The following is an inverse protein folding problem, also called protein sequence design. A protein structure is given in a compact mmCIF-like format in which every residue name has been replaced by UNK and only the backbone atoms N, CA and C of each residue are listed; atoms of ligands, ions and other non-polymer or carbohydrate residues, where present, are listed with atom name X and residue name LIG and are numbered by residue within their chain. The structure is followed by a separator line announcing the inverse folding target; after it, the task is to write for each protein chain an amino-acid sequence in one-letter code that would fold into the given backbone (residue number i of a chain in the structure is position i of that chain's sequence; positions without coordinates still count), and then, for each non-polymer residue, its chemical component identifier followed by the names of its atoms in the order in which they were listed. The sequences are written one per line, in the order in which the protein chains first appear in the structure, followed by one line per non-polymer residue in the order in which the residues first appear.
data_IF_709099798461
#
_entry.id   IF_709099798461
#
_cell.length_a   1.000
_cell.length_b   1.000
_cell.length_c   1.000
_cell.angle_alpha   90.00
_cell.angle_beta   90.00
_cell.angle_gamma   90.00
#
_symmetry.space_group_name_H-M   'P 1'
#
loop_
_entity.id
_entity.type
_entity.pdbx_description
1 polymer ?
#
# COMPACT_ATOMS: atom_id res chain seq x y z
N UNK A 1 4.31 -22.29 8.02
CA UNK A 1 4.61 -20.95 7.99
C UNK A 1 5.85 -20.53 7.79
N UNK A 2 5.72 -19.97 6.28
CA UNK A 2 7.02 -19.43 5.65
C UNK A 2 7.46 -18.06 5.23
N UNK A 3 8.22 -17.59 5.50
CA UNK A 3 8.42 -15.85 5.11
C UNK A 3 9.88 -15.83 4.64
N UNK A 4 9.77 -14.69 3.35
CA UNK A 4 11.35 -14.62 2.82
C UNK A 4 10.98 -13.75 2.29
N UNK A 5 11.79 -12.62 2.95
CA UNK A 5 12.31 -11.16 2.11
C UNK A 5 13.83 -11.26 1.59
N UNK A 6 13.93 -11.12 0.50
CA UNK A 6 14.82 -11.19 -0.28
C UNK A 6 15.02 -9.72 -0.60
N UNK A 7 16.64 -9.32 -0.60
CA UNK A 7 17.41 -8.21 -0.90
C UNK A 7 17.08 -8.20 -2.49
N UNK A 8 16.80 -6.44 -3.18
CA UNK A 8 15.74 -5.86 -4.10
C UNK A 8 17.53 -5.99 -5.10
N UNK A 9 17.56 -6.82 -6.14
CA UNK A 9 18.47 -6.25 -7.33
C UNK A 9 19.05 -4.57 -7.30
N UNK A 10 20.09 -4.62 -7.31
CA UNK A 10 20.40 -3.17 -7.42
C UNK A 10 19.80 -2.22 -8.90
N UNK A 11 19.55 -3.20 -9.87
CA UNK A 11 18.95 -2.62 -11.30
C UNK A 11 17.52 -2.50 -11.38
N UNK A 12 16.78 -2.92 -10.05
CA UNK A 12 15.31 -3.06 -9.57
C UNK A 12 15.56 -1.64 -8.52
N UNK A 13 16.13 -1.79 -7.79
CA UNK A 13 15.87 -1.02 -6.59
C UNK A 13 15.52 0.19 -6.77
N UNK A 14 15.96 1.05 -8.14
CA UNK A 14 15.26 2.50 -8.14
C UNK A 14 14.21 2.58 -8.25
N UNK A 15 12.96 1.17 -8.65
CA UNK A 15 11.80 1.36 -8.34
C UNK A 15 10.56 -0.14 -7.78
N UNK A 16 11.60 -0.94 -7.57
CA UNK A 16 11.60 -1.68 -6.46
C UNK A 16 11.91 -1.72 -5.18
N UNK A 17 10.95 -1.55 -3.91
CA UNK A 17 11.23 -1.27 -2.48
C UNK A 17 11.82 -2.54 -1.81
N UNK A 18 10.42 -3.60 -2.12
CA UNK A 18 10.52 -4.76 -1.25
C UNK A 18 10.60 -5.96 -2.16
N UNK A 19 10.75 -7.26 -1.78
CA UNK A 19 10.40 -8.49 -2.95
C UNK A 19 10.36 -9.52 -1.07
N UNK A 20 9.68 -10.40 -1.67
CA UNK A 20 9.15 -11.23 -0.38
C UNK A 20 8.04 -12.79 -0.57
N UNK A 21 8.45 -13.66 -0.36
CA UNK A 21 7.54 -14.50 -0.57
C UNK A 21 6.97 -15.18 0.77
N UNK A 22 5.48 -15.19 1.07
CA UNK A 22 5.04 -15.80 2.01
C UNK A 22 4.06 -17.03 1.95
N UNK A 23 3.98 -17.75 2.82
CA UNK A 23 3.58 -19.10 2.89
C UNK A 23 2.87 -19.47 4.71
N UNK A 24 1.58 -19.10 4.81
CA UNK A 24 0.66 -19.35 5.95
C UNK A 24 -0.89 -20.12 5.85
N UNK A 25 -1.56 -20.37 6.95
CA UNK A 25 -2.81 -20.82 7.18
C UNK A 25 -2.91 -19.50 7.22
N UNK A 26 -4.72 -19.36 6.88
CA UNK A 26 -5.15 -17.89 6.75
C UNK A 26 -6.25 -18.08 7.91
N UNK A 27 -6.03 -18.72 8.99
CA UNK A 27 -6.88 -18.54 10.44
C UNK A 27 -8.61 -17.59 10.12
N UNK A 28 -8.22 -16.42 9.99
CA UNK A 28 -9.41 -15.45 9.73
C UNK A 28 -9.44 -14.97 8.03
N UNK A 29 -10.78 -15.51 8.03
CA UNK A 29 -10.87 -15.26 6.39
C UNK A 29 -11.44 -14.01 6.01
N UNK A 30 -11.67 -12.83 6.93
CA UNK A 30 -11.55 -11.64 6.26
C UNK A 30 -10.51 -10.60 6.92
N UNK A 31 -9.93 -9.32 6.13
CA UNK A 31 -9.23 -8.79 6.94
C UNK A 31 -9.44 -7.37 6.29
N UNK A 32 -9.27 -6.43 7.10
CA UNK A 32 -9.22 -4.83 6.73
C UNK A 32 -7.25 -4.64 6.19
N UNK A 33 -7.29 -4.82 5.11
CA UNK A 33 -5.57 -4.02 4.45
C UNK A 33 -5.69 -2.58 4.97
N UNK A 34 -4.59 -2.49 5.68
CA UNK A 34 -4.65 -0.93 5.80
C UNK A 34 -3.87 0.12 4.63
N UNK A 35 -4.16 1.22 4.22
CA UNK A 35 -3.36 1.78 3.22
C UNK A 35 -1.50 1.53 3.67
N UNK A 36 -1.05 1.33 2.41
CA UNK A 36 0.75 1.61 2.84
C UNK A 36 1.67 2.58 1.48
N UNK A 37 2.56 2.80 1.73
CA UNK A 37 3.17 4.02 1.01
C UNK A 37 3.73 3.73 -0.93
N UNK A 38 2.98 2.49 -0.94
CA UNK A 38 3.84 2.05 -1.69
C UNK A 38 2.68 0.81 -2.81
N UNK A 39 2.99 0.95 -3.98
CA UNK A 39 2.46 -0.50 -4.83
C UNK A 39 2.16 -1.65 -4.54
N UNK A 40 1.09 -2.56 -4.15
CA UNK A 40 1.79 -4.09 -3.95
C UNK A 40 1.44 -4.38 -5.07
N UNK A 41 1.87 -5.47 -6.07
CA UNK A 41 2.08 -6.56 -6.96
C UNK A 41 2.00 -7.87 -6.30
N UNK A 42 1.25 -8.61 -5.97
CA UNK A 42 0.86 -9.96 -6.01
C UNK A 42 0.89 -10.85 -6.63
N UNK A 43 1.90 -12.04 -6.76
CA UNK A 43 1.63 -12.80 -7.36
C UNK A 43 0.87 -14.41 -6.98
N UNK A 44 -0.37 -14.42 -6.75
CA UNK A 44 -1.03 -15.29 -6.27
C UNK A 44 -0.87 -16.77 -6.50
N UNK A 45 -0.26 -17.48 -5.55
CA UNK A 45 0.31 -19.07 -5.53
C UNK A 45 -0.34 -19.78 -4.98
N UNK A 46 -1.80 -19.38 -4.30
CA UNK A 46 -2.95 -19.71 -3.75
C UNK A 46 -4.22 -20.06 -4.64
N UNK A 47 -5.41 -20.78 -3.53
CA UNK A 47 -6.74 -20.37 -4.15
C UNK A 47 -6.94 -18.33 -4.08
N UNK A 48 -8.00 -18.23 -5.26
CA UNK A 48 -8.19 -17.15 -5.45
C UNK A 48 -8.26 -16.09 -4.31
N UNK A 49 -8.41 -15.05 -4.04
CA UNK A 49 -8.54 -13.69 -2.63
C UNK A 49 -9.70 -13.03 -3.56
N UNK A 50 -10.54 -12.62 -2.17
CA UNK A 50 -11.80 -11.78 -3.26
C UNK A 50 -11.51 -10.34 -2.61
N UNK A 51 -11.59 -9.08 -3.26
CA UNK A 51 -11.61 -8.07 -2.52
C UNK A 51 -13.12 -7.32 -2.56
N UNK A 52 -13.75 -7.01 -1.52
CA UNK A 52 -14.95 -6.07 -1.44
C UNK A 52 -15.34 -4.61 -1.76
N UNK A 53 -15.88 -4.23 -2.55
CA UNK A 53 -16.12 -2.81 -2.56
C UNK A 53 -16.89 -2.01 -1.29
N UNK A 54 -16.19 -1.26 -0.72
CA UNK A 54 -17.05 -0.99 0.36
C UNK A 54 -18.41 -0.22 0.38
N UNK A 55 -18.65 0.12 -0.76
CA UNK A 55 -20.34 1.08 -0.53
C UNK A 55 -21.08 -0.05 -1.08
N UNK A 56 -20.75 -0.76 -2.29
CA UNK A 56 -22.13 -1.74 -2.33
C UNK A 56 -21.77 -3.70 -2.11
N UNK A 57 -20.98 -3.64 -1.09
CA UNK A 57 -20.56 -4.82 -0.78
C UNK A 57 -20.24 -5.69 -1.34
N UNK A 58 -20.17 -5.49 -2.89
CA UNK A 58 -19.78 -6.42 -4.55
C UNK A 58 -18.49 -6.51 -4.04
N UNK A 59 -18.35 -8.21 -4.28
CA UNK A 59 -17.14 -8.99 -4.26
C UNK A 59 -16.93 -9.17 -5.20
N UNK A 60 -15.16 -8.57 -5.53
CA UNK A 60 -14.09 -9.18 -7.13
C UNK A 60 -13.62 -10.25 -6.69
N UNK A 61 -13.46 -11.03 -7.39
CA UNK A 61 -12.21 -12.30 -6.88
C UNK A 61 -11.38 -11.84 -8.00
N UNK A 62 -9.81 -11.98 -7.22
CA UNK A 62 -8.52 -11.65 -7.56
C UNK A 62 -8.02 -13.35 -7.70
N UNK A 63 -7.71 -13.62 -9.13
CA UNK A 63 -7.10 -14.58 -9.63
C UNK A 63 -5.56 -15.15 -9.41
N UNK A 64 -5.01 -14.89 -10.45
CA UNK A 64 -2.98 -15.59 -10.85
C UNK A 64 -2.12 -14.10 -10.21
N UNK A 65 -2.84 -13.40 -10.54
CA UNK A 65 -2.00 -11.91 -9.58
C UNK A 65 -2.73 -10.73 -9.99
N UNK A 66 -2.50 -9.60 -8.87
CA UNK A 66 -3.23 -8.44 -8.91
C UNK A 66 -2.33 -7.36 -8.36
N UNK A 67 -2.63 -6.22 -8.67
CA UNK A 67 -1.80 -4.94 -8.37
C UNK A 67 -2.90 -4.04 -7.62
N UNK A 68 -2.97 -3.82 -6.34
CA UNK A 68 -3.10 -3.05 -5.57
C UNK A 68 -2.28 -1.49 -5.64
N UNK A 69 -3.48 -0.28 -5.58
CA UNK A 69 -2.35 1.08 -6.26
C UNK A 69 -2.50 1.53 -4.34
N UNK A 70 -2.28 2.80 -4.23
CA UNK A 70 -2.09 3.67 -3.16
C UNK A 70 -4.10 3.82 -2.95
N UNK A 71 -3.75 3.19 -1.35
CA UNK A 71 -5.54 3.42 -1.07
C UNK A 71 -5.52 4.25 -0.28
N UNK A 72 -6.99 5.29 -0.07
CA UNK A 72 -7.91 6.56 0.12
C UNK A 72 -8.35 5.71 2.18
N UNK A 73 -8.10 4.96 1.71
CA UNK A 73 -8.97 3.95 2.72
C UNK A 73 -8.50 2.43 3.10
N UNK A 74 -8.81 1.47 4.01
CA UNK A 74 -8.47 0.24 4.17
C UNK A 74 -9.62 -0.77 2.94
N UNK A 75 -8.60 -1.76 2.59
CA UNK A 75 -9.14 -2.53 1.54
C UNK A 75 -10.22 -3.45 2.64
N UNK A 76 -11.24 -3.95 2.17
CA UNK A 76 -11.89 -5.21 2.52
C UNK A 76 -11.80 -6.44 2.06
N UNK A 77 -10.99 -7.81 2.73
CA UNK A 77 -10.57 -8.82 1.74
C UNK A 77 -11.08 -9.95 2.12
N UNK A 78 -10.99 -11.18 1.65
CA UNK A 78 -11.14 -12.53 1.35
C UNK A 78 -10.53 -13.32 1.47
N UNK A 79 -9.37 -13.97 2.60
CA UNK A 79 -8.23 -14.45 1.96
C UNK A 79 -8.50 -15.77 1.64
N UNK A 80 -7.96 -16.85 0.77
CA UNK A 80 -8.04 -18.33 0.97
C UNK A 80 -7.95 -18.97 2.26
N UNK A 81 -8.01 -20.44 2.46
CA UNK A 81 -7.80 -20.99 3.60
C UNK A 81 -6.28 -20.82 3.74
N UNK A 82 -5.54 -21.26 2.51
CA UNK A 82 -4.32 -21.08 2.80
C UNK A 82 -3.57 -20.16 2.14
N UNK A 83 -2.85 -18.73 2.26
CA UNK A 83 -2.08 -17.97 1.91
C UNK A 83 -0.88 -18.78 1.16
N UNK A 84 -0.87 -18.44 -0.24
CA UNK A 84 0.99 -18.55 -0.09
C UNK A 84 0.77 -17.48 -2.03
N UNK A 85 1.93 -16.70 -1.60
CA UNK A 85 1.89 -15.59 -2.48
C UNK A 85 3.70 -15.19 -3.14
N UNK A 86 4.14 -14.93 -4.19
CA UNK A 86 5.42 -13.93 -3.69
C UNK A 86 4.56 -12.40 -4.35
N UNK A 87 5.96 -11.41 -3.97
CA UNK A 87 4.78 -10.39 -3.69
C UNK A 87 6.27 -9.41 -4.18
N UNK A 88 5.84 -7.83 -4.62
CA UNK A 88 6.66 -6.89 -4.27
C UNK A 88 6.08 -5.48 -4.42
N UNK A 89 6.92 -4.83 -3.26
CA UNK A 89 6.77 -3.38 -3.50
C UNK A 89 6.62 -2.74 -4.51
N UNK A 90 6.38 -1.81 -5.19
CA UNK A 90 6.85 -0.70 -5.89
C UNK A 90 6.62 0.52 -5.26
N UNK A 91 7.60 1.20 -6.19
CA UNK A 91 7.59 2.91 -5.26
C UNK A 91 6.27 3.26 -6.30
N UNK A 92 5.58 4.63 -5.56
CA UNK A 92 4.75 5.10 -6.22
C UNK A 92 5.16 5.26 -8.04
N UNK A 93 5.60 6.44 -7.87
CA UNK A 93 6.82 7.00 -9.34
C UNK A 93 6.99 5.78 -10.25
N UNK A 94 6.77 4.82 -9.91
CA UNK A 94 7.46 3.60 -10.68
C UNK A 94 6.39 2.93 -11.62
N UNK A 95 5.04 3.38 -11.67
CA UNK A 95 4.19 2.79 -12.13
C UNK A 95 4.11 2.90 -13.51
N UNK A 96 4.44 4.18 -14.48
CA UNK A 96 4.44 4.16 -15.44
C UNK A 96 5.91 3.44 -16.07
N UNK A 97 7.01 2.48 -15.24
CA UNK A 97 8.03 2.02 -15.40
C UNK A 97 7.72 0.15 -16.29
N UNK A 98 6.46 0.03 -15.45
CA UNK A 98 6.04 -1.65 -15.59
C UNK A 98 4.56 -1.35 -16.10
N UNK A 99 3.96 -0.58 -15.91
CA UNK A 99 2.17 -0.57 -16.30
C UNK A 99 2.11 0.13 -17.56
N UNK A 100 1.27 -0.16 -18.61
CA UNK A 100 0.68 0.55 -19.65
C UNK A 100 -0.49 2.09 -18.90
N UNK A 101 -0.60 2.36 -17.64
CA UNK A 101 -1.45 3.27 -17.34
C UNK A 101 -0.83 4.64 -16.51
N UNK A 102 -1.56 5.36 -16.16
CA UNK A 102 -1.17 6.22 -15.68
C UNK A 102 -1.70 6.02 -14.01
N UNK A 103 -0.53 6.70 -13.28
CA UNK A 103 -0.10 6.62 -11.81
C UNK A 103 -1.64 7.13 -11.05
N UNK A 104 -2.68 7.76 -11.36
CA UNK A 104 -3.71 8.26 -10.62
C UNK A 104 -5.15 7.32 -10.95
N UNK A 105 -5.03 6.18 -12.21
CA UNK A 105 -5.74 5.15 -12.24
C UNK A 105 -5.49 4.04 -11.67
N UNK A 106 -4.17 4.05 -10.85
CA UNK A 106 -4.30 3.05 -9.67
C UNK A 106 -5.01 3.25 -8.21
N UNK A 107 -4.90 4.46 -8.30
CA UNK A 107 -5.70 5.60 -6.76
C UNK A 107 -6.82 4.38 -6.37
N UNK A 108 -6.74 4.04 -5.24
CA UNK A 108 -7.84 3.31 -4.68
C UNK A 108 -8.93 2.20 -5.50
N UNK A 109 -7.92 1.35 -6.48
CA UNK A 109 -8.04 0.23 -6.83
C UNK A 109 -7.09 -1.00 -6.49
N UNK A 110 -7.84 -1.88 -6.85
CA UNK A 110 -7.08 -3.20 -6.74
C UNK A 110 -7.66 -3.94 -8.16
N UNK A 111 -7.01 -3.92 -9.12
CA UNK A 111 -6.62 -4.78 -10.95
C UNK A 111 -5.82 -5.96 -10.56
N UNK A 112 -6.17 -7.15 -11.04
CA UNK A 112 -5.86 -8.09 -11.58
C UNK A 112 -4.58 -7.35 -12.35
N UNK A 113 -3.37 -8.37 -12.28
CA UNK A 113 -2.36 -7.83 -13.47
C UNK A 113 -2.00 -8.62 -14.74
N UNK A 114 -3.04 -9.68 -14.77
CA UNK A 114 -3.50 -9.92 -15.94
C UNK A 114 -3.57 -8.67 -17.25
N UNK A 115 -2.64 -8.79 -18.38
CA UNK A 115 -2.54 -7.45 -19.29
C UNK A 115 -2.10 -6.27 -18.42
N UNK A 116 -2.26 -5.92 -17.17
CA UNK A 116 -1.26 -5.15 -16.81
C UNK A 116 0.49 -5.27 -16.72
N UNK A 117 0.71 -6.25 -16.34
CA UNK A 117 2.18 -6.76 -16.44
C UNK A 117 2.14 -8.22 -17.44
N UNK A 118 1.71 -8.08 -17.95
CA UNK A 118 2.01 -9.05 -19.20
C UNK A 118 0.70 -10.49 -19.02
N UNK A 119 1.45 -11.60 -18.87
CA UNK A 119 1.04 -13.02 -18.62
C UNK A 119 1.19 -13.66 -17.36
N UNK A 120 0.74 -13.25 -16.11
CA UNK A 120 0.67 -13.43 -15.00
C UNK A 120 0.60 -14.90 -14.49
N UNK A 121 -0.39 -15.49 -15.08
CA UNK A 121 -1.08 -16.86 -15.30
C UNK A 121 0.31 -17.63 -15.20
N UNK A 122 0.67 -17.66 -16.42
CA UNK A 122 1.91 -18.20 -16.79
C UNK A 122 3.38 -18.26 -15.88
N UNK A 123 2.83 -17.26 -15.45
CA UNK A 123 4.17 -17.10 -14.03
C UNK A 123 4.04 -17.62 -12.86
N UNK A 124 2.71 -17.62 -12.49
CA UNK A 124 2.06 -18.11 -11.58
C UNK A 124 2.26 -19.68 -11.73
N UNK A 125 1.95 -20.36 -12.91
CA UNK A 125 1.76 -21.87 -12.81
C UNK A 125 3.37 -22.28 -12.71
N UNK A 126 4.33 -21.46 -13.32
CA UNK A 126 5.88 -21.65 -13.09
C UNK A 126 6.61 -21.78 -11.77
N UNK A 127 5.51 -20.92 -10.98
CA UNK A 127 6.49 -19.86 -9.33
C UNK A 127 5.71 -21.31 -8.97
N UNK A 128 4.73 -22.03 -8.74
CA UNK A 128 3.71 -22.85 -8.11
C UNK A 128 4.69 -24.42 -7.78
N UNK A 129 5.43 -24.88 -8.95
CA UNK A 129 6.22 -25.60 -8.92
C UNK A 129 8.13 -25.16 -8.76
N UNK A 130 7.99 -24.06 -8.53
CA UNK A 130 10.05 -23.71 -7.96
C UNK A 130 9.75 -24.69 -6.80
N UNK A 131 11.37 -25.17 -7.13
CA UNK A 131 11.67 -25.72 -5.36
C UNK A 131 11.61 -25.27 -4.22
N UNK A 132 11.65 -24.06 -3.99
CA UNK A 132 12.01 -23.40 -2.62
C UNK A 132 11.30 -21.74 -3.32
N UNK A 133 11.38 -20.99 -1.92
CA UNK A 133 11.09 -19.83 -1.84
C UNK A 133 11.53 -19.20 -2.97
N UNK A 134 12.70 -19.08 -2.96
CA UNK A 134 13.84 -18.33 -3.37
C UNK A 134 13.63 -18.23 -4.46
N UNK A 135 13.79 -19.43 -5.17
CA UNK A 135 12.94 -19.76 -6.85
C UNK A 135 12.38 -19.14 -6.88
N UNK A 136 10.96 -19.17 -6.02
CA UNK A 136 10.00 -18.68 -6.68
C UNK A 136 10.09 -16.75 -7.15
N UNK A 137 10.64 -16.47 -5.78
CA UNK A 137 10.67 -15.06 -5.81
C UNK A 137 11.97 -14.44 -7.06
N UNK A 138 12.76 -14.89 -7.42
CA UNK A 138 13.53 -14.95 -8.38
C UNK A 138 12.90 -14.63 -10.19
N UNK A 139 11.86 -15.94 -9.80
CA UNK A 139 11.15 -15.85 -11.49
C UNK A 139 10.26 -14.17 -11.65
N UNK A 140 9.87 -13.86 -10.21
CA UNK A 140 8.81 -12.61 -10.48
C UNK A 140 10.05 -11.07 -10.54
N UNK A 141 11.55 -11.59 -9.69
CA UNK A 141 12.42 -10.73 -10.56
C UNK A 141 12.83 -10.42 -11.89
N UNK A 142 13.04 -11.84 -12.47
CA UNK A 142 13.09 -11.55 -14.04
C UNK A 142 12.05 -11.06 -15.21
N UNK A 143 10.46 -11.44 -14.71
CA UNK A 143 9.81 -10.68 -15.26
C UNK A 143 9.61 -9.84 -14.87
N UNK A 144 10.08 -8.77 -13.95
CA UNK A 144 9.94 -7.80 -13.46
C UNK A 144 11.07 -6.80 -14.55
N UNK A 145 11.94 -7.36 -14.25
CA UNK A 145 13.01 -7.08 -15.30
C UNK A 145 12.70 -6.87 -16.96
N UNK A 146 11.97 -8.07 -17.59
CA UNK A 146 11.21 -8.13 -18.94
C UNK A 146 10.59 -7.01 -18.90
N UNK A 147 9.43 -6.75 -18.00
CA UNK A 147 8.50 -5.48 -17.94
C UNK A 147 8.90 -4.39 -18.05
N UNK A 148 10.22 -3.77 -17.17
CA UNK A 148 10.57 -2.82 -16.41
C UNK A 148 10.81 -1.78 -18.05
N UNK A 149 10.33 -0.49 -18.10
CA UNK A 149 10.47 0.12 -19.54
C UNK A 149 11.92 1.46 -19.35
N UNK A 150 12.62 1.46 -19.91
CA UNK A 150 13.73 2.58 -20.35
C UNK A 150 12.78 4.27 -19.23
N UNK A 151 13.67 5.08 -19.14
CA UNK A 151 12.62 6.27 -18.44
C UNK A 151 12.83 6.47 -16.47
N UNK A 152 12.78 7.50 -16.11
CA UNK A 152 12.23 7.36 -14.64
C UNK A 152 11.35 8.48 -14.54
N UNK A 153 11.16 8.36 -13.27
CA UNK A 153 10.35 9.94 -12.80
C UNK A 153 11.40 10.89 -12.57
N UNK A 154 10.97 12.26 -13.02
CA UNK A 154 11.46 13.59 -12.77
C UNK A 154 12.20 13.54 -11.22
N UNK A 155 13.57 13.63 -10.98
CA UNK A 155 14.56 14.29 -10.34
C UNK A 155 13.76 15.04 -9.28
N UNK A 156 13.16 15.93 -9.55
CA UNK A 156 12.14 16.53 -8.35
C UNK A 156 11.20 16.16 -7.44
N UNK A 157 9.97 14.72 -8.30
CA UNK A 157 9.37 14.06 -7.91
C UNK A 157 10.30 13.23 -7.43
N UNK A 158 11.18 12.53 -7.39
CA UNK A 158 11.97 11.97 -6.41
C UNK A 158 12.77 12.43 -5.16
N UNK A 159 13.15 13.82 -5.29
CA UNK A 159 13.38 14.68 -3.98
C UNK A 159 12.52 14.58 -3.31
N UNK A 160 11.25 15.16 -4.12
CA UNK A 160 10.24 15.12 -2.93
C UNK A 160 9.18 14.08 -2.41
N UNK A 161 9.30 12.51 -2.98
CA UNK A 161 8.72 11.53 -2.27
C UNK A 161 9.97 11.09 -0.80
N UNK A 162 11.29 11.43 -1.41
CA UNK A 162 12.63 11.14 -0.51
C UNK A 162 11.84 11.89 1.01
N UNK A 163 11.95 13.50 0.58
CA UNK A 163 11.65 14.46 1.43
C UNK A 163 9.80 14.12 2.32
N UNK A 164 9.38 13.68 1.95
CA UNK A 164 7.98 13.08 2.17
C UNK A 164 8.69 11.90 3.17
N UNK A 165 9.12 11.31 2.68
CA UNK A 165 9.18 10.05 3.91
C UNK A 165 10.28 10.20 5.15
N UNK A 166 11.31 11.11 4.70
CA UNK A 166 12.24 11.77 5.86
C UNK A 166 11.45 12.96 7.31
N UNK A 167 10.56 13.10 6.46
CA UNK A 167 9.20 14.41 7.01
C UNK A 167 7.81 14.55 6.77
N UNK A 168 7.69 13.25 6.83
CA UNK A 168 5.69 13.88 6.20
C UNK A 168 5.16 14.72 6.98
N UNK A 169 5.57 15.57 8.05
CA UNK A 169 5.14 16.61 8.48
C UNK A 169 5.48 18.32 8.52
N UNK A 170 6.39 18.33 7.19
CA UNK A 170 6.83 18.84 6.39
C UNK A 170 6.17 19.53 5.56
N UNK A 171 5.62 20.83 5.25
CA UNK A 171 5.08 21.86 5.12
C UNK A 171 4.90 21.74 3.18
N UNK A 172 3.95 21.03 2.41
CA UNK A 172 4.32 20.75 1.08
C UNK A 172 4.83 21.60 0.64
N UNK A 173 5.05 23.08 1.05
CA UNK A 173 6.02 24.17 -0.14
C UNK A 173 7.42 24.34 0.50
N UNK A 174 7.39 23.77 1.12
CA UNK A 174 8.84 23.26 1.92
C UNK A 174 9.88 22.54 0.74
N UNK A 175 8.64 21.33 0.95
CA UNK A 175 8.98 20.17 0.05
C UNK A 175 9.04 20.48 -1.32
N UNK A 176 8.82 21.56 -2.16
CA UNK A 176 8.42 22.28 -3.29
C UNK A 176 9.61 22.81 -3.37
N UNK A 177 10.04 23.84 -2.80
CA UNK A 177 11.19 24.75 -2.49
C UNK A 177 12.53 23.69 -2.51
N UNK A 178 12.36 22.54 -1.88
CA UNK A 178 13.74 21.76 -1.48
C UNK A 178 14.00 21.14 -3.02
N UNK A 179 12.37 20.64 -3.76
CA UNK A 179 12.66 20.10 -4.70
C UNK A 179 13.12 21.03 -6.23
N UNK A 180 12.93 22.21 -5.66
CA UNK A 180 13.27 22.95 -6.81
C UNK A 180 12.32 23.61 -7.55
N UNK A 181 10.60 23.31 -7.12
CA UNK A 181 9.51 23.16 -8.08
C UNK A 181 8.83 24.31 -7.48
N UNK A 182 7.56 25.17 -7.68
CA UNK A 182 6.86 25.77 -7.37
C UNK A 182 5.73 24.59 -6.59
N UNK A 183 5.17 25.43 -5.87
CA UNK A 183 3.96 24.69 -5.15
C UNK A 183 2.83 23.70 -5.87
N UNK A 184 2.63 24.91 -6.92
CA UNK A 184 1.19 23.73 -7.83
C UNK A 184 2.41 23.00 -8.75
N UNK A 185 3.37 23.12 -8.97
CA UNK A 185 3.94 22.63 -10.33
C UNK A 185 4.44 21.18 -9.25
N UNK A 186 5.09 20.99 -7.76
CA UNK A 186 4.88 20.08 -7.38
C UNK A 186 4.02 19.20 -7.09
N UNK A 187 2.67 19.82 -6.88
CA UNK A 187 1.08 19.25 -7.06
C UNK A 187 0.85 18.41 -8.13
N UNK A 188 1.22 18.95 -9.00
CA UNK A 188 0.83 17.98 -10.61
C UNK A 188 1.73 17.56 -11.34
N UNK A 189 2.83 17.22 -10.59
CA UNK A 189 3.66 16.28 -11.70
C UNK A 189 3.94 15.51 -9.86
N UNK A 190 3.99 15.47 -9.03
CA UNK A 190 3.67 14.54 -7.81
C UNK A 190 2.42 13.31 -8.15
N UNK A 191 1.61 13.77 -8.49
CA UNK A 191 -0.17 13.39 -8.80
C UNK A 191 -0.08 12.61 -10.11
N UNK A 192 0.69 13.29 -11.54
CA UNK A 192 1.39 12.75 -12.28
C UNK A 192 1.92 11.30 -12.32
N UNK A 193 3.04 11.44 -11.47
CA UNK A 193 3.28 10.30 -11.43
C UNK A 193 3.52 9.16 -10.50
N UNK A 194 2.87 9.94 -9.12
CA UNK A 194 2.42 8.62 -8.21
C UNK A 194 1.14 8.31 -7.84
N UNK A 195 -0.04 9.20 -8.92
CA UNK A 195 -1.18 9.10 -8.56
C UNK A 195 -2.06 9.57 -7.54
N UNK A 196 -1.04 10.36 -6.65
CA UNK A 196 -1.96 11.01 -5.69
C UNK A 196 -1.63 12.34 -5.41
N UNK A 197 -1.70 13.29 -4.01
CA UNK A 197 -1.07 14.67 -4.38
C UNK A 197 0.10 14.66 -2.65
N UNK A 198 1.01 15.36 -3.04
CA UNK A 198 1.87 15.18 -2.24
C UNK A 198 1.29 15.23 -0.42
N UNK A 199 0.30 15.66 0.08
CA UNK A 199 0.15 15.80 1.26
C UNK A 199 -0.96 14.83 1.04
N UNK A 200 -1.80 14.14 0.46
CA UNK A 200 -2.36 12.71 0.46
C UNK A 200 -1.36 11.56 0.88
N UNK A 201 -0.16 11.67 0.12
CA UNK A 201 0.94 10.73 0.69
C UNK A 201 1.68 10.92 1.69
N UNK A 202 1.98 12.37 1.99
CA UNK A 202 2.33 12.13 3.69
C UNK A 202 1.12 11.61 4.67
N UNK A 203 0.27 11.84 4.35
CA UNK A 203 -0.98 11.41 5.13
C UNK A 203 -0.96 9.79 5.18
N UNK A 204 -0.33 9.01 4.15
CA UNK A 204 -0.29 7.78 4.34
C UNK A 204 1.35 7.68 4.69
N UNK A 205 2.37 7.86 4.67
CA UNK A 205 3.06 7.98 5.15
C UNK A 205 3.54 7.64 6.54
N UNK A 206 2.96 9.41 7.36
CA UNK A 206 2.20 9.26 8.30
C UNK A 206 1.87 8.42 9.20
N UNK A 207 0.70 7.94 9.11
CA UNK A 207 0.09 6.38 9.27
C UNK A 207 0.48 5.66 9.28
N UNK A 208 1.39 5.56 8.41
CA UNK A 208 2.15 4.22 8.65
C UNK A 208 3.63 4.52 9.32
N UNK A 209 4.23 5.50 9.68
CA UNK A 209 5.26 5.77 11.17
C UNK A 209 4.68 5.68 12.31
N UNK A 210 3.17 6.24 12.07
CA UNK A 210 2.35 6.23 13.62
C UNK A 210 2.31 4.57 14.34
N UNK A 211 1.71 3.90 13.48
CA UNK A 211 1.76 2.31 13.23
C UNK A 211 3.00 1.69 13.55
N UNK A 212 3.96 2.00 12.94
CA UNK A 212 5.04 1.50 12.79
C UNK A 212 5.99 1.78 14.41
N UNK A 213 5.42 3.26 14.99
CA UNK A 213 6.12 3.67 16.28
C UNK A 213 5.42 2.97 17.46
N UNK A 214 4.11 1.84 17.17
CA UNK A 214 3.91 1.24 18.75
C UNK A 214 4.24 0.43 18.91
N UNK A 215 4.57 0.33 20.63
CA UNK A 215 5.51 -0.61 21.26
C UNK A 215 4.80 -2.44 20.82
N UNK A 216 6.17 -2.85 20.38
CA UNK A 216 6.24 -4.41 20.32
C UNK A 216 6.13 -5.13 21.46
N UNK A 217 6.54 -4.46 22.75
CA UNK A 217 6.43 -5.13 24.14
C UNK A 217 6.21 -4.07 25.31
N UNK A 218 5.31 -4.60 25.92
CA UNK A 218 4.86 -3.38 27.28
C UNK A 218 3.32 -2.87 27.12
N UNK A 219 3.14 -1.98 27.81
CA UNK A 219 1.93 -1.29 28.12
C UNK A 219 1.51 -0.52 26.91
N UNK A 220 0.50 -0.75 25.63
CA UNK A 220 -0.06 0.42 24.53
C UNK A 220 0.07 1.96 25.26
N UNK A 221 0.65 2.55 24.63
CA UNK A 221 0.45 3.98 25.38
C UNK A 221 -1.16 4.41 25.08
N UNK A 222 -1.37 5.83 25.80
CA UNK A 222 -2.67 6.04 25.26
C UNK A 222 -2.95 7.21 24.20
N UNK A 223 -3.93 7.11 23.37
CA UNK A 223 -3.66 8.00 21.89
C UNK A 223 -3.56 8.82 22.31
N UNK A 224 -3.40 9.81 23.34
CA UNK A 224 -2.80 11.29 23.73
C UNK A 224 -1.78 11.56 23.98
N UNK A 225 -0.93 10.08 24.60
CA UNK A 225 0.71 9.87 24.30
C UNK A 225 1.21 9.83 22.77
N UNK A 226 0.64 9.16 22.33
CA UNK A 226 1.25 8.79 20.70
C UNK A 226 0.94 10.03 19.90
N UNK A 227 -0.43 10.65 20.06
CA UNK A 227 -0.34 12.19 19.34
C UNK A 227 0.75 13.28 19.88
N UNK A 228 1.27 13.10 21.30
CA UNK A 228 2.22 14.03 21.61
C UNK A 228 3.49 13.94 21.35
N UNK A 229 3.71 12.74 21.15
CA UNK A 229 5.04 12.15 20.92
C UNK A 229 5.61 12.22 19.46
N UNK A 230 4.38 11.97 18.46
CA UNK A 230 4.70 12.30 17.06
C UNK A 230 4.49 13.61 16.23
N UNK A 231 4.85 14.57 17.29
CA UNK A 231 4.65 16.11 16.81
C UNK A 231 3.46 16.52 15.88
N UNK A 232 2.27 15.85 16.27
CA UNK A 232 0.93 16.20 15.45
C UNK A 232 -0.08 17.86 15.93
N UNK A 233 0.51 18.54 14.65
CA UNK A 233 -0.37 19.73 14.99
C UNK A 233 -1.29 19.83 14.62
N UNK A 234 -2.17 19.16 13.97
CA UNK A 234 -3.68 18.75 13.65
C UNK A 234 -4.08 17.54 14.01
N UNK A 235 -4.48 17.45 15.28
CA UNK A 235 -5.42 16.22 15.78
C UNK A 235 -6.32 16.01 14.98
N UNK A 236 -7.23 16.67 14.87
CA UNK A 236 -8.93 16.81 14.24
C UNK A 236 -8.32 15.68 12.71
N UNK A 237 -7.85 16.42 12.14
CA UNK A 237 -7.06 16.26 10.56
C UNK A 237 -6.57 14.79 10.75
N UNK A 238 -5.67 14.51 11.05
CA UNK A 238 -4.86 13.08 11.83
C UNK A 238 -6.03 12.14 11.96
N UNK A 239 -6.90 12.37 13.01
CA UNK A 239 -8.04 11.09 13.73
C UNK A 239 -9.26 10.68 12.27
N UNK A 240 -9.50 12.55 11.69
CA UNK A 240 -10.29 11.58 10.71
C UNK A 240 -9.79 10.97 9.67
N UNK A 241 -8.23 11.06 9.30
CA UNK A 241 -7.16 10.18 8.16
C UNK A 241 -7.60 9.20 8.90
N UNK A 242 -7.32 8.79 10.11
CA UNK A 242 -6.74 7.50 10.79
C UNK A 242 -8.18 6.66 10.69
N UNK A 243 -9.49 7.04 10.88
CA UNK A 243 -10.59 6.65 10.85
C UNK A 243 -10.75 6.05 9.58
N UNK A 244 -10.62 7.24 8.83
CA UNK A 244 -11.07 6.41 6.69
C UNK A 244 -9.73 5.40 6.48
N UNK A 245 -8.52 5.51 7.10
CA UNK A 245 -7.64 4.38 6.75
C UNK A 245 -7.43 3.13 7.09
N UNK A 246 -8.28 3.51 8.83
CA UNK A 246 -8.49 1.78 9.61
C UNK A 246 -10.19 1.75 9.51
N UNK A 247 -10.81 2.40 9.61
CA UNK A 247 -12.39 2.23 10.02
C UNK A 247 -12.80 2.33 11.51
N UNK A 248 -11.70 2.31 12.15
CA UNK A 248 -11.83 2.81 13.43
C UNK A 248 -11.45 3.53 14.07
N UNK A 249 -12.27 3.71 15.36
CA UNK A 249 -11.80 5.11 16.07
C UNK A 249 -10.66 4.71 16.55
N UNK A 250 -9.83 5.93 17.10
CA UNK A 250 -8.04 5.36 17.51
C UNK A 250 -7.95 4.25 19.01
N UNK A 251 -9.12 5.13 19.71
CA UNK A 251 -9.16 3.99 21.02
C UNK A 251 -9.65 2.55 20.49
N UNK A 252 -10.35 2.57 19.51
CA UNK A 252 -10.86 1.14 19.06
C UNK A 252 -9.80 0.16 17.93
N UNK A 253 -9.01 0.30 17.80
CA UNK A 253 -8.00 0.68 16.96
C UNK A 253 -6.48 0.26 17.95
N UNK A 254 -6.41 0.69 19.14
CA UNK A 254 -5.22 0.60 19.84
C UNK A 254 -5.65 -0.82 20.93
N UNK A 255 -7.37 -0.52 21.33
CA UNK A 255 -7.58 -2.18 22.02
C UNK A 255 -7.42 -3.42 21.05
N UNK A 256 -7.93 -3.38 20.01
CA UNK A 256 -7.63 -4.19 19.20
C UNK A 256 -6.21 -4.70 19.08
N UNK A 257 -5.54 -3.95 18.65
CA UNK A 257 -3.31 -3.98 18.59
C UNK A 257 -3.49 -4.32 20.05
N UNK A 258 -3.64 -3.97 21.20
CA UNK A 258 -3.78 -4.77 22.52
C UNK A 258 -4.02 -5.83 22.95
N UNK A 259 -5.35 -6.73 22.35
CA UNK A 259 -5.74 -7.66 22.28
C UNK A 259 -5.01 -8.59 21.62
N UNK A 260 -4.96 -8.26 20.22
CA UNK A 260 -4.59 -9.11 19.34
C UNK A 260 -2.71 -9.48 18.86
N UNK A 261 -2.25 -8.22 19.26
CA UNK A 261 -0.37 -7.83 19.37
C UNK A 261 0.02 -7.02 18.22
N UNK A 262 1.22 -6.55 17.95
CA UNK A 262 1.15 -5.27 16.84
C UNK A 262 1.15 -6.26 15.59
N UNK A 263 1.26 -7.54 15.47
CA UNK A 263 1.61 -7.96 14.17
C UNK A 263 0.33 -7.63 13.49
N UNK A 264 -1.31 -7.70 14.24
CA UNK A 264 -2.35 -6.95 13.37
C UNK A 264 -2.32 -5.48 13.26
N UNK A 265 -1.36 -4.63 13.33
CA UNK A 265 -1.29 -3.05 12.99
C UNK A 265 -1.24 -2.65 12.13
N UNK A 266 -0.74 -3.29 11.06
CA UNK A 266 -1.16 -3.29 9.90
C UNK A 266 -2.12 -3.84 9.01
N UNK A 267 -2.85 -4.39 9.52
CA UNK A 267 -4.01 -5.13 8.79
C UNK A 267 -4.57 -5.86 10.02
N UNK A 268 -6.39 -5.56 10.42
CA UNK A 268 -6.85 -6.72 11.21
C UNK A 268 -7.79 -7.51 10.63
N UNK A 269 -8.08 -8.29 11.16
CA UNK A 269 -8.40 -9.70 11.04
C UNK A 269 -9.98 -9.81 11.42
N UNK A 270 -10.97 -10.10 10.55
CA UNK A 270 -12.45 -10.07 10.98
C UNK A 270 -13.14 -11.79 10.97
N UNK A 271 -14.20 -11.81 11.75
CA UNK A 271 -15.20 -13.11 11.90
C UNK A 271 -16.01 -12.69 10.51
N UNK A 272 -16.49 -11.63 10.25
CA UNK A 272 -17.22 -11.53 9.32
C UNK A 272 -17.18 -10.00 8.57
N UNK A 273 -17.57 -9.42 6.96
CA UNK A 273 -17.28 -8.64 6.59
C UNK A 273 -18.26 -7.32 7.15
N UNK A 274 -17.67 -7.07 8.70
CA UNK A 274 -18.72 -5.57 9.38
C UNK A 274 -18.63 -4.50 8.61
N UNK A 275 -19.92 -4.36 8.31
CA UNK A 275 -20.02 -2.69 7.33
C UNK A 275 -19.32 -1.56 8.00
N UNK A 276 -18.39 -0.92 7.41
CA UNK A 276 -18.08 0.63 8.17
C UNK A 276 -18.98 1.07 8.08
N UNK A 277 -18.79 1.86 9.34
CA UNK A 277 -19.71 3.62 9.64
C UNK A 277 -18.68 4.42 8.72
N UNK A 278 -19.89 5.22 7.53
CA UNK A 278 -18.92 6.26 6.89
C UNK A 278 -18.33 7.49 7.25
N UNK A 279 -17.15 7.64 7.07
CA UNK A 279 -16.22 8.80 7.75
C UNK A 279 -15.68 8.96 6.03
N UNK A 280 -16.04 10.33 6.38
CA UNK A 280 -15.20 11.55 5.41
C UNK A 280 -14.37 10.93 4.63
N UNK A 281 -13.79 10.46 3.74
CA UNK A 281 -12.58 9.91 2.73
C UNK A 281 -12.38 11.76 1.95
N UNK A 282 -10.69 11.70 2.68
CA UNK A 282 -9.78 12.74 2.32
C UNK A 282 -9.92 12.69 1.14
N UNK A 283 -9.67 14.17 0.64
CA UNK A 283 -9.94 14.26 -0.63
C UNK A 283 -8.33 13.93 -1.35
N UNK A 284 -8.52 12.63 -2.18
CA UNK A 284 -7.63 11.90 -3.09
C UNK A 284 -7.72 12.55 -4.31
N UNK A 285 -8.54 13.08 -4.56
CA UNK A 285 -8.23 13.46 -6.01
C UNK A 285 -9.96 14.72 -6.20
N UNK A 286 -10.07 15.47 -6.41
CA UNK A 286 -10.83 16.54 -7.16
C UNK A 286 -11.23 16.55 -8.62
N UNK A 287 -11.67 15.04 -9.08
CA UNK A 287 -11.93 15.29 -10.53
C UNK A 287 -13.12 16.79 -10.38
N UNK A 288 -12.94 17.81 -10.72
CA UNK A 288 -13.53 18.22 -11.72
C UNK A 288 -14.52 17.06 -12.87
N UNK A 289 -15.49 16.37 -13.20
CA UNK A 289 -15.86 15.96 -14.18
C UNK A 289 -16.60 17.46 -14.78
N UNK A 290 -15.93 17.81 -15.96
CA UNK A 290 -16.70 18.20 -17.21
C UNK A 290 -17.37 17.32 -18.09
N UNK A 291 -18.58 17.78 -18.40
CA UNK A 291 -19.63 17.10 -19.29
C UNK A 291 -18.43 16.73 -20.80
#
# INVERSE_FOLDING_TARGET
MAYLEVPVPADLAPDVLRLWYLEQPAEQRYERIFPQPALHLILNLSDPYRVFDLETGAARTLGAGFLSGLQPRFLMTQSPSAIRHVAAELAPFAAARFLDLPADELTGTVRESQGLLGDTDALRQTARRAPDPAAAVALLIDHLRARRRPGSAPPAVLRAWAGIHQNPDAPVPEIAAAAGLSHHRLIDDFKSWCGVTPKAYADIVRFRQFIQALPLQGPMPSWADLVATSGYYDQPHFIRVFRAFTGFSPSRYLDIVTRFGVDYAAFVPLDEPEGVPSPTVPEFSTRRTAP
#
